data_IF_998352063927
#
_entry.id   IF_998352063927
#
_cell.length_a   1.000
_cell.length_b   1.000
_cell.length_c   1.000
_cell.angle_alpha   90.00
_cell.angle_beta   90.00
_cell.angle_gamma   90.00
#
_symmetry.space_group_name_H-M   'P 1'
#
loop_
_entity.id
_entity.type
_entity.pdbx_description
1 polymer ?
#
# COMPACT_ATOMS: atom_id res chain seq x y z
N UNK A 1 -5.55 -11.72 -10.36
CA UNK A 1 -4.12 -11.38 -10.10
C UNK A 1 -2.95 -10.31 -9.89
N UNK A 2 -2.77 -9.87 -9.14
CA UNK A 2 -2.13 -8.63 -8.53
C UNK A 2 -1.12 -8.14 -9.46
N UNK A 3 -1.01 -6.71 -10.09
CA UNK A 3 -0.19 -6.40 -11.18
C UNK A 3 1.17 -6.12 -10.27
N UNK A 4 2.53 -6.79 -10.52
CA UNK A 4 4.05 -6.27 -9.56
C UNK A 4 4.09 -4.99 -9.43
N UNK A 5 3.55 -3.84 -9.83
CA UNK A 5 3.78 -2.82 -8.75
C UNK A 5 3.18 -2.87 -7.56
N UNK A 6 2.06 -3.56 -7.65
CA UNK A 6 1.27 -3.22 -6.54
C UNK A 6 1.68 -4.72 -5.09
N UNK A 7 2.24 -5.47 -6.00
CA UNK A 7 2.47 -6.54 -5.24
C UNK A 7 4.05 -5.93 -4.57
N UNK A 8 4.32 -5.43 -5.00
CA UNK A 8 6.09 -4.54 -4.24
C UNK A 8 5.15 -3.88 -2.86
N UNK A 9 4.61 -2.78 -3.56
CA UNK A 9 4.16 -2.38 -2.54
C UNK A 9 3.31 -2.98 -1.23
N UNK A 10 2.45 -3.94 -1.47
CA UNK A 10 1.42 -4.69 -0.42
C UNK A 10 2.92 -5.09 0.30
N UNK A 11 3.43 -6.57 -0.22
CA UNK A 11 4.74 -7.19 0.73
C UNK A 11 4.92 -5.76 1.85
N UNK A 12 5.30 -4.32 1.59
CA UNK A 12 5.62 -3.91 3.10
C UNK A 12 4.57 -3.80 4.16
N UNK A 13 3.04 -4.80 3.95
CA UNK A 13 2.44 -5.08 5.16
C UNK A 13 2.58 -6.29 5.19
N UNK A 14 3.54 -7.36 4.74
CA UNK A 14 3.21 -8.86 4.99
C UNK A 14 4.27 -8.50 6.53
N UNK A 15 3.50 -9.27 7.67
CA UNK A 15 4.43 -9.35 9.19
C UNK A 15 3.49 -8.52 10.18
N UNK A 16 2.85 -7.57 9.18
CA UNK A 16 2.12 -7.02 10.57
C UNK A 16 1.30 -6.01 9.45
N UNK A 17 0.11 -6.31 9.67
CA UNK A 17 -0.97 -5.82 8.59
C UNK A 17 -1.42 -4.35 9.07
N UNK A 18 -1.08 -3.99 10.66
CA UNK A 18 -1.54 -2.67 11.07
C UNK A 18 -0.25 -1.43 10.33
N UNK A 19 0.32 -1.60 9.89
CA UNK A 19 1.49 -1.08 9.88
C UNK A 19 1.02 0.24 8.91
N UNK A 20 1.70 1.18 9.11
CA UNK A 20 1.72 2.26 8.30
C UNK A 20 2.57 3.20 7.70
N UNK A 21 2.45 2.97 6.10
CA UNK A 21 3.10 3.68 5.52
C UNK A 21 3.68 4.86 4.80
N UNK A 22 4.51 5.42 4.26
CA UNK A 22 3.68 7.07 3.75
C UNK A 22 5.06 6.94 2.27
N UNK A 23 4.41 7.44 1.08
CA UNK A 23 5.32 6.80 -0.26
C UNK A 23 7.17 7.08 -0.09
N UNK A 24 7.44 8.12 0.43
CA UNK A 24 9.06 8.57 -0.17
C UNK A 24 9.57 7.15 0.60
N UNK A 25 9.15 6.35 2.10
CA UNK A 25 9.56 5.61 2.30
C UNK A 25 9.95 4.13 1.80
N UNK A 26 9.39 4.03 0.86
CA UNK A 26 9.12 2.97 0.07
C UNK A 26 10.19 3.20 -1.26
N UNK A 27 10.55 4.60 -1.69
CA UNK A 27 11.60 4.55 -2.56
C UNK A 27 12.70 3.84 -2.25
N UNK A 28 13.57 3.60 -1.05
CA UNK A 28 13.98 2.79 -1.15
C UNK A 28 14.26 1.24 -1.00
N UNK A 29 12.91 0.66 -0.62
CA UNK A 29 12.14 -0.60 -0.74
C UNK A 29 11.67 -1.50 -1.81
N UNK A 30 11.31 -0.37 -2.80
CA UNK A 30 10.45 -1.03 -3.96
C UNK A 30 11.20 -0.51 -5.19
N UNK A 31 11.86 -1.35 -6.47
CA UNK A 31 12.25 -1.07 -7.07
C UNK A 31 11.03 -0.23 -8.36
N UNK A 32 10.37 0.59 -7.64
CA UNK A 32 9.79 1.88 -8.73
C UNK A 32 10.53 3.11 -8.10
N UNK A 33 9.79 4.29 -9.03
CA UNK A 33 9.89 5.47 -9.02
C UNK A 33 8.98 5.87 -8.65
N UNK A 34 9.19 6.96 -7.60
CA UNK A 34 8.71 7.80 -6.82
C UNK A 34 6.74 8.03 -6.99
N UNK A 35 7.23 8.85 -8.34
CA UNK A 35 5.87 8.86 -9.45
C UNK A 35 5.01 7.85 -9.20
N UNK A 36 5.67 6.30 -9.72
CA UNK A 36 4.85 5.05 -9.77
C UNK A 36 4.52 4.55 -8.61
N UNK A 37 5.38 4.92 -7.00
CA UNK A 37 4.61 4.74 -5.78
C UNK A 37 3.53 5.47 -5.25
N UNK A 38 3.75 6.94 -6.20
CA UNK A 38 2.36 7.39 -5.67
C UNK A 38 0.72 7.07 -6.26
N UNK A 39 1.59 6.99 -7.96
CA UNK A 39 0.38 6.74 -8.40
C UNK A 39 -0.34 5.28 -8.32
N UNK A 40 0.25 4.30 -7.80
CA UNK A 40 0.42 2.91 -7.31
C UNK A 40 -0.71 3.03 -5.93
N UNK A 41 -0.27 3.88 -5.11
CA UNK A 41 -0.53 3.85 -3.41
C UNK A 41 -2.29 4.56 -3.73
N UNK A 42 -1.90 5.29 -4.76
CA UNK A 42 -3.81 5.99 -4.95
C UNK A 42 -4.86 4.98 -5.62
N UNK A 43 -3.95 4.24 -6.57
CA UNK A 43 -4.83 3.04 -6.84
C UNK A 43 -5.71 2.39 -6.35
N UNK A 44 -4.51 1.59 -4.92
CA UNK A 44 -4.83 1.01 -4.24
C UNK A 44 -5.86 1.12 -3.21
N UNK A 45 -5.54 2.93 -2.89
CA UNK A 45 -6.65 3.50 -2.20
C UNK A 45 -8.08 3.35 -2.63
N UNK A 46 -8.33 3.98 -3.79
CA UNK A 46 -9.07 3.85 -4.90
C UNK A 46 -10.29 2.81 -4.73
N UNK A 47 -9.08 1.56 -4.96
CA UNK A 47 -10.24 0.22 -4.92
C UNK A 47 -10.25 -0.44 -3.83
N UNK A 48 -10.18 0.42 -2.25
CA UNK A 48 -10.29 -0.15 -1.03
C UNK A 48 -9.62 -1.03 -0.23
N UNK A 49 -8.70 -1.16 -1.03
CA UNK A 49 -7.39 -1.79 -0.67
C UNK A 49 -6.63 -1.36 0.33
N UNK A 50 -6.07 0.05 0.24
CA UNK A 50 -5.68 0.87 1.38
C UNK A 50 -6.51 1.71 1.69
N UNK A 51 -6.34 2.22 3.11
CA UNK A 51 -6.53 3.29 3.70
C UNK A 51 -5.51 4.58 3.59
N UNK A 52 -5.51 5.98 3.67
CA UNK A 52 -4.87 7.18 4.34
C UNK A 52 -5.26 7.87 5.26
N UNK A 53 -4.43 8.42 6.20
CA UNK A 53 -4.92 9.61 6.80
C UNK A 53 -3.58 10.46 6.82
N UNK A 54 -4.15 11.98 7.03
CA UNK A 54 -3.32 12.64 7.05
C UNK A 54 -2.64 13.45 8.14
N UNK A 55 -0.92 13.14 8.19
CA UNK A 55 -0.34 13.71 9.87
C UNK A 55 0.60 14.86 9.31
N UNK A 56 0.11 16.38 9.65
CA UNK A 56 0.75 17.27 9.03
C UNK A 56 0.35 17.44 7.42
N UNK A 57 1.27 16.92 6.54
CA UNK A 57 1.23 17.34 5.24
C UNK A 57 1.95 15.87 5.12
N UNK A 58 1.81 14.90 5.09
CA UNK A 58 1.95 13.51 5.20
C UNK A 58 1.40 12.57 5.33
N UNK A 59 0.76 11.79 3.97
CA UNK A 59 -0.29 10.47 3.96
C UNK A 59 0.38 9.09 4.35
N UNK A 60 -0.49 8.97 5.36
CA UNK A 60 0.00 7.50 5.79
C UNK A 60 -0.79 6.43 5.40
N UNK A 61 -0.14 5.21 4.53
CA UNK A 61 -1.14 4.77 4.10
C UNK A 61 -1.09 3.46 4.92
N UNK A 62 -2.60 2.92 4.76
CA UNK A 62 -2.55 1.29 5.59
C UNK A 62 -3.47 0.68 5.18
N UNK A 63 -3.52 -1.02 5.53
CA UNK A 63 -4.23 -2.17 5.09
C UNK A 63 -5.82 -1.63 5.37
N UNK A 64 -6.84 -1.88 4.26
CA UNK A 64 -7.64 -1.13 5.11
C UNK A 64 -8.06 -2.85 5.41
N UNK A 65 -8.61 -2.95 6.79
CA UNK A 65 -9.02 -4.04 7.51
C UNK A 65 -10.57 -4.52 7.19
N UNK A 66 -10.91 -3.40 7.22
CA UNK A 66 -12.52 -3.11 7.10
C UNK A 66 -13.39 -3.90 5.27
N UNK A 67 -12.06 -3.85 4.69
CA UNK A 67 -12.53 -4.57 3.49
C UNK A 67 -12.42 -6.34 3.85
N UNK A 68 -13.73 -7.12 3.40
CA UNK A 68 -13.73 -8.30 3.55
C UNK A 68 -13.06 -9.47 2.82
N UNK A 69 -12.25 -8.89 1.10
CA UNK A 69 -11.36 -8.95 0.68
C UNK A 69 -9.93 -8.74 1.09
N UNK A 70 -9.98 -8.34 2.00
CA UNK A 70 -8.05 -7.63 2.05
C UNK A 70 -7.18 -8.93 2.84
N UNK A 71 -7.72 -10.15 3.18
CA UNK A 71 -7.22 -11.36 3.17
C UNK A 71 -6.97 -12.60 2.30
N UNK A 72 -7.51 -12.36 1.41
CA UNK A 72 -7.37 -13.00 -0.05
C UNK A 72 -6.88 -12.24 -0.83
N UNK A 73 -6.62 -10.46 -0.71
CA UNK A 73 -5.80 -10.06 -1.54
C UNK A 73 -4.20 -10.09 -0.90
N UNK A 74 -3.85 -10.03 0.22
CA UNK A 74 -2.96 -10.40 1.24
C UNK A 74 -1.62 -11.73 0.93
N UNK A 75 -3.13 -12.36 0.63
CA UNK A 75 -2.81 -13.92 0.74
C UNK A 75 -1.99 -14.13 -0.60
N UNK A 76 -2.74 -13.18 -1.83
CA UNK A 76 -1.76 -13.51 -2.91
C UNK A 76 -0.55 -12.72 -3.40
N UNK A 77 -0.32 -12.02 -2.05
CA UNK A 77 1.02 -11.54 -1.60
C UNK A 77 2.31 -12.39 -1.61
#
# INVERSE_FOLDING_TARGET
MIHNKYLWILKQFTGDYTREIYGRSLVSKVPLSQKAIALALGELESDGILRYKLQGNIKYFKLNLTNPNIKDVMLSV
#
